data_IF_711046335219
#
_entry.id   IF_711046335219
#
_cell.length_a   1.000
_cell.length_b   1.000
_cell.length_c   1.000
_cell.angle_alpha   90.00
_cell.angle_beta   90.00
_cell.angle_gamma   90.00
#
_symmetry.space_group_name_H-M   'P 1'
#
loop_
_entity.id
_entity.type
_entity.pdbx_description
1 polymer ?
#
# COMPACT_ATOMS: atom_id res chain seq x y z
N UNK A 1 4.83 6.00 6.49
CA UNK A 1 4.63 4.99 7.44
C UNK A 1 2.64 4.66 7.92
N UNK A 2 2.04 4.66 7.01
CA UNK A 2 0.40 4.76 6.95
C UNK A 2 -0.26 3.29 6.75
N UNK A 3 0.44 2.19 6.47
CA UNK A 3 0.05 0.78 6.61
C UNK A 3 0.24 -0.08 7.48
N UNK A 4 1.77 0.13 8.21
CA UNK A 4 2.20 -0.40 9.53
C UNK A 4 1.12 -0.35 10.45
N UNK A 5 0.23 0.47 10.76
CA UNK A 5 -0.42 0.28 11.81
C UNK A 5 -1.74 -0.69 12.12
N UNK A 6 -1.74 -1.14 10.81
CA UNK A 6 -2.91 -2.37 10.92
C UNK A 6 -2.45 -3.46 10.48
N UNK A 7 -0.93 -3.93 10.91
CA UNK A 7 -0.22 -5.40 11.51
C UNK A 7 0.75 -4.99 10.49
N UNK A 8 1.70 -6.29 10.66
CA UNK A 8 2.89 -6.79 10.78
C UNK A 8 2.89 -7.01 8.53
N UNK A 9 3.31 -5.96 7.77
CA UNK A 9 3.85 -5.84 6.88
C UNK A 9 5.30 -6.53 6.43
N UNK A 10 5.07 -7.64 5.40
CA UNK A 10 5.71 -8.53 4.96
C UNK A 10 6.77 -8.10 3.71
N UNK A 11 5.90 -7.17 3.03
CA UNK A 11 6.17 -6.82 1.89
C UNK A 11 5.78 -5.75 0.98
N UNK A 12 6.20 -4.41 0.83
CA UNK A 12 5.73 -3.24 -0.08
C UNK A 12 6.43 -3.34 -1.48
N UNK A 13 5.98 -3.12 -2.39
CA UNK A 13 6.42 -3.49 -3.78
C UNK A 13 5.33 -2.17 -4.34
N UNK A 14 6.28 -0.66 -4.71
CA UNK A 14 5.68 0.12 -5.48
C UNK A 14 5.94 0.06 -6.85
N UNK A 15 5.00 -0.06 -7.80
CA UNK A 15 5.19 -0.09 -9.33
C UNK A 15 5.71 1.07 -9.67
N UNK A 16 6.89 1.09 -10.08
CA UNK A 16 7.67 2.16 -10.82
C UNK A 16 7.72 1.67 -12.10
N UNK A 17 7.60 3.06 -13.27
CA UNK A 17 7.91 2.98 -14.50
C UNK A 17 9.41 3.10 -14.74
N UNK A 18 9.73 1.58 -15.44
CA UNK A 18 11.01 0.96 -15.58
C UNK A 18 12.24 2.13 -16.21
N UNK A 19 11.42 3.08 -17.11
CA UNK A 19 12.21 3.72 -18.16
C UNK A 19 12.02 4.83 -17.48
N UNK A 20 11.19 5.80 -16.91
CA UNK A 20 10.95 6.87 -16.67
C UNK A 20 11.24 6.94 -14.83
N UNK A 21 11.23 5.65 -14.04
CA UNK A 21 11.38 6.01 -12.78
C UNK A 21 10.02 6.32 -11.65
N UNK A 22 9.22 6.96 -12.44
CA UNK A 22 8.10 7.38 -11.86
C UNK A 22 7.55 6.17 -11.51
N UNK A 23 6.83 6.47 -10.06
CA UNK A 23 5.68 5.70 -9.76
C UNK A 23 4.63 5.79 -10.68
N UNK A 24 3.83 4.52 -11.24
CA UNK A 24 2.90 4.67 -11.86
C UNK A 24 1.51 4.81 -11.16
N UNK A 25 1.45 5.31 -9.75
CA UNK A 25 0.60 5.83 -9.41
C UNK A 25 -0.20 4.51 -8.07
N UNK A 26 0.34 3.62 -8.31
CA UNK A 26 -0.11 2.34 -7.64
C UNK A 26 1.08 1.34 -7.33
N UNK A 27 1.22 0.55 -5.78
CA UNK A 27 1.53 -0.03 -5.49
C UNK A 27 1.18 -1.63 -4.83
N UNK A 28 1.63 -2.58 -4.40
CA UNK A 28 1.15 -3.67 -3.54
C UNK A 28 1.37 -3.80 -2.14
N UNK A 29 1.11 -4.04 -1.16
CA UNK A 29 1.08 -3.78 0.16
C UNK A 29 0.84 -5.73 0.83
N UNK A 30 1.81 -6.49 1.33
CA UNK A 30 1.65 -8.22 1.73
C UNK A 30 1.67 -8.09 2.58
N UNK A 31 0.34 -8.27 3.84
CA UNK A 31 1.02 -8.28 5.05
C UNK A 31 1.35 -9.88 5.21
N UNK A 32 1.90 -9.85 6.48
CA UNK A 32 1.87 -11.73 7.00
C UNK A 32 0.32 -12.16 7.46
N UNK A 33 -0.50 -11.53 7.44
CA UNK A 33 -1.79 -11.94 8.20
C UNK A 33 -3.11 -10.83 7.32
N UNK A 34 -3.80 -12.36 6.66
CA UNK A 34 -4.97 -12.05 5.55
C UNK A 34 -5.79 -11.16 6.59
N UNK A 35 -6.13 -11.09 8.07
CA UNK A 35 -7.36 -10.64 8.64
C UNK A 35 -6.45 -8.92 8.56
N UNK A 36 -5.23 -9.25 9.19
CA UNK A 36 -4.69 -7.57 9.18
C UNK A 36 -4.69 -6.87 7.44
N UNK A 37 -4.51 -7.76 6.29
CA UNK A 37 -4.61 -7.05 5.37
C UNK A 37 -5.74 -7.07 4.90
N UNK A 38 -6.91 -7.47 5.39
CA UNK A 38 -8.60 -6.69 4.87
C UNK A 38 -8.50 -5.60 5.75
N UNK A 39 -8.18 -5.57 7.48
CA UNK A 39 -8.53 -4.29 7.82
C UNK A 39 -7.96 -3.26 7.20
N UNK A 40 -6.59 -3.42 6.66
CA UNK A 40 -6.05 -2.31 5.93
C UNK A 40 -6.87 -1.92 4.55
N UNK A 41 -6.82 -2.73 3.75
CA UNK A 41 -8.00 -3.06 3.04
C UNK A 41 -8.83 -1.34 3.12
N UNK A 42 -9.72 -2.42 3.88
CA UNK A 42 -11.32 -1.70 4.48
C UNK A 42 -10.68 0.11 4.96
N UNK A 43 -10.23 -0.03 5.37
CA UNK A 43 -9.28 1.45 6.48
C UNK A 43 -8.72 2.34 5.30
N UNK A 44 -8.09 2.01 3.98
CA UNK A 44 -7.65 2.51 3.23
C UNK A 44 -8.37 2.55 1.87
N UNK A 45 -9.33 1.96 1.67
CA UNK A 45 -10.34 2.27 0.83
C UNK A 45 -11.08 3.48 0.64
N UNK A 46 -10.31 4.15 -0.16
CA UNK A 46 -10.67 5.56 -0.55
C UNK A 46 -10.11 6.66 0.60
N UNK A 47 -8.88 6.49 1.20
CA UNK A 47 -8.01 7.26 1.73
C UNK A 47 -6.98 7.54 0.95
N UNK A 48 -7.03 9.21 0.49
CA UNK A 48 -5.77 9.78 -0.23
C UNK A 48 -4.66 10.10 0.81
N UNK A 49 -3.42 9.17 0.09
CA UNK A 49 -2.38 8.84 0.62
C UNK A 49 -1.37 9.78 -0.20
N UNK A 50 -0.92 11.11 0.55
CA UNK A 50 -0.10 11.67 -0.14
C UNK A 50 -0.50 13.04 -0.79
N UNK A 51 -1.73 13.12 -0.65
CA UNK A 51 -2.39 14.63 -1.57
C UNK A 51 -3.10 14.13 -2.94
N UNK A 52 -2.75 12.88 -3.33
CA UNK A 52 -2.92 12.20 -4.84
C UNK A 52 -4.68 11.45 -4.29
N UNK A 53 -5.91 11.85 -4.78
CA UNK A 53 -7.09 10.98 -4.93
C UNK A 53 -7.35 9.74 -5.93
#
# INVERSE_FOLDING_TARGET
>A
QVFSKYGQISEVVVVKDRETQRSRGFGFVTFENIDDAKDAMMAMNGKSVDGRQ
#
